data_IF_726705679880
#
_entry.id   IF_726705679880
#
_cell.length_a   1.000
_cell.length_b   1.000
_cell.length_c   1.000
_cell.angle_alpha   90.00
_cell.angle_beta   90.00
_cell.angle_gamma   90.00
#
_symmetry.space_group_name_H-M   'P 1'
#
loop_
_entity.id
_entity.type
_entity.pdbx_description
1 polymer ?
#
# COMPACT_ATOMS: atom_id res chain seq x y z
N UNK A 1 15.23 4.42 -13.21
CA UNK A 1 14.61 3.61 -12.24
C UNK A 1 13.48 3.89 -12.48
N UNK A 2 12.83 5.00 -12.34
CA UNK A 2 10.98 4.84 -12.73
C UNK A 2 10.76 4.92 -13.81
N UNK A 3 11.50 4.42 -15.09
CA UNK A 3 11.28 4.53 -16.64
C UNK A 3 10.55 5.56 -17.31
N UNK A 4 11.19 7.03 -16.05
CA UNK A 4 10.78 8.34 -16.85
C UNK A 4 11.86 8.71 -17.47
N UNK A 5 11.59 9.73 -18.66
CA UNK A 5 12.96 10.81 -19.48
C UNK A 5 13.69 11.29 -18.25
N UNK A 6 12.78 11.92 -16.90
CA UNK A 6 13.81 12.73 -16.28
C UNK A 6 14.45 11.64 -15.44
N UNK A 7 13.87 10.67 -15.19
CA UNK A 7 15.08 9.75 -14.37
C UNK A 7 16.36 8.77 -15.76
N UNK A 8 16.02 9.05 -17.01
CA UNK A 8 16.89 8.70 -17.58
C UNK A 8 18.04 10.06 -17.86
N UNK A 9 17.40 11.15 -17.94
CA UNK A 9 18.43 12.33 -18.10
C UNK A 9 19.43 12.29 -16.75
N UNK A 10 19.04 12.12 -15.68
CA UNK A 10 20.01 11.92 -14.64
C UNK A 10 20.84 10.57 -14.47
N UNK A 11 20.74 9.93 -15.14
CA UNK A 11 21.35 8.16 -15.32
C UNK A 11 22.21 9.02 -16.38
N UNK A 12 21.95 9.06 -17.49
CA UNK A 12 22.87 9.67 -18.29
C UNK A 12 24.23 11.12 -18.16
N UNK A 13 23.59 12.09 -16.97
CA UNK A 13 24.16 12.98 -16.33
C UNK A 13 25.23 12.58 -15.55
N UNK A 14 25.09 11.23 -15.08
CA UNK A 14 25.76 10.77 -13.92
C UNK A 14 27.27 9.98 -14.10
N UNK A 15 27.09 10.46 -15.76
CA UNK A 15 29.03 9.74 -15.99
C UNK A 15 29.14 8.40 -15.90
N UNK A 16 28.17 7.92 -15.21
CA UNK A 16 28.50 6.31 -14.96
C UNK A 16 28.57 5.50 -16.43
N UNK A 17 29.79 4.42 -16.30
CA UNK A 17 30.43 3.68 -17.42
C UNK A 17 28.96 2.95 -18.09
N UNK A 18 28.57 1.92 -16.82
CA UNK A 18 27.26 1.34 -17.26
C UNK A 18 25.75 1.74 -16.25
N UNK A 19 24.78 2.07 -17.36
CA UNK A 19 23.23 2.65 -17.07
C UNK A 19 22.92 1.36 -17.42
N UNK A 20 21.96 0.83 -16.57
CA UNK A 20 21.11 -0.01 -16.04
C UNK A 20 19.94 0.26 -16.28
N UNK A 21 18.73 -0.32 -17.39
CA UNK A 21 17.71 0.18 -17.35
C UNK A 21 16.33 -0.74 -17.31
N UNK A 22 14.98 -0.33 -17.78
CA UNK A 22 14.26 -1.15 -18.05
C UNK A 22 14.14 -1.64 -19.59
N UNK A 23 13.96 -2.83 -20.21
CA UNK A 23 13.29 -2.91 -21.50
C UNK A 23 12.53 -1.87 -22.08
N UNK A 24 12.56 -1.65 -22.97
CA UNK A 24 11.97 -0.28 -23.65
C UNK A 24 10.31 -0.43 -23.21
N UNK A 25 9.71 -1.87 -23.74
CA UNK A 25 8.23 -1.82 -23.16
C UNK A 25 7.58 -2.25 -22.36
N UNK A 26 8.66 -2.03 -20.82
CA UNK A 26 8.20 -1.96 -19.85
C UNK A 26 8.69 -0.59 -18.88
N UNK A 27 9.11 0.51 -19.68
CA UNK A 27 9.11 1.62 -19.34
C UNK A 27 8.07 2.57 -19.69
N UNK A 28 7.55 3.25 -18.86
CA UNK A 28 5.92 4.38 -18.92
C UNK A 28 6.32 4.94 -19.49
N UNK A 29 7.42 5.72 -20.12
CA UNK A 29 8.09 6.77 -20.83
C UNK A 29 9.09 5.72 -21.65
N UNK A 30 8.91 5.51 -23.03
CA UNK A 30 9.48 4.63 -23.95
C UNK A 30 11.16 5.45 -24.68
N UNK A 31 11.27 6.53 -24.07
CA UNK A 31 12.43 7.24 -24.87
C UNK A 31 13.14 6.95 -23.83
N UNK A 32 12.99 6.91 -21.75
CA UNK A 32 13.84 6.39 -21.30
C UNK A 32 14.99 5.49 -21.47
N UNK A 33 14.69 4.66 -22.09
CA UNK A 33 15.46 3.44 -22.77
C UNK A 33 16.51 3.99 -23.29
N UNK A 34 16.72 4.86 -23.86
CA UNK A 34 17.66 5.50 -24.81
C UNK A 34 18.95 6.05 -24.19
N UNK A 35 18.92 6.31 -22.21
CA UNK A 35 19.35 6.83 -21.64
C UNK A 35 20.64 5.85 -21.10
N UNK A 36 20.23 4.48 -21.38
CA UNK A 36 20.66 3.39 -20.49
C UNK A 36 21.61 2.34 -21.38
N UNK A 37 22.43 1.84 -21.34
CA UNK A 37 23.16 1.22 -21.98
C UNK A 37 23.36 -0.38 -22.16
N UNK A 38 22.96 -0.66 -21.07
CA UNK A 38 21.95 -2.16 -20.60
C UNK A 38 20.75 -2.46 -20.12
N UNK A 39 19.99 -2.99 -20.93
CA UNK A 39 18.74 -3.29 -20.39
C UNK A 39 18.21 -4.50 -19.42
N UNK A 40 17.37 -4.09 -18.49
CA UNK A 40 16.81 -5.66 -18.09
C UNK A 40 16.22 -6.46 -19.26
N UNK A 41 16.06 -7.78 -19.48
CA UNK A 41 15.08 -8.54 -20.38
C UNK A 41 13.64 -8.09 -19.97
N UNK A 42 12.75 -8.16 -20.72
CA UNK A 42 11.36 -7.61 -21.23
C UNK A 42 10.96 -9.00 -20.41
N UNK A 43 9.72 -8.43 -19.62
CA UNK A 43 8.81 -9.18 -18.48
C UNK A 43 7.45 -9.84 -18.88
N UNK A 44 6.79 -9.29 -20.19
CA UNK A 44 5.40 -9.01 -20.45
C UNK A 44 5.34 -7.82 -19.81
N UNK A 45 3.83 -7.70 -20.36
CA UNK A 45 2.76 -6.91 -19.83
C UNK A 45 2.01 -6.74 -18.61
N UNK A 46 1.89 -6.04 -18.08
CA UNK A 46 0.87 -6.58 -16.91
C UNK A 46 1.73 -6.90 -15.30
N UNK A 47 2.86 -6.58 -15.11
CA UNK A 47 3.77 -7.19 -14.25
C UNK A 47 3.79 -5.96 -13.27
N UNK A 48 3.97 -6.77 -12.00
CA UNK A 48 3.90 -5.91 -10.91
C UNK A 48 5.37 -5.47 -10.93
N UNK A 49 5.11 -4.14 -10.21
CA UNK A 49 6.33 -3.28 -10.27
C UNK A 49 7.81 -3.46 -9.26
N UNK A 50 7.19 -3.95 -8.38
CA UNK A 50 8.16 -4.85 -7.65
C UNK A 50 8.67 -6.36 -8.16
N UNK A 51 8.09 -7.14 -8.79
CA UNK A 51 9.28 -7.83 -9.90
C UNK A 51 9.75 -7.20 -10.61
N UNK A 52 9.19 -6.33 -11.50
CA UNK A 52 10.07 -5.43 -12.53
C UNK A 52 11.24 -4.67 -12.04
N UNK A 53 11.21 -3.98 -10.56
CA UNK A 53 12.91 -3.79 -10.09
C UNK A 53 13.39 -4.66 -9.85
N UNK A 54 12.85 -5.85 -9.07
CA UNK A 54 13.67 -7.10 -8.66
C UNK A 54 14.34 -7.84 -10.22
N UNK A 55 13.73 -7.85 -11.22
CA UNK A 55 14.49 -8.26 -12.76
C UNK A 55 15.40 -7.23 -12.87
N UNK A 56 15.20 -5.88 -12.53
CA UNK A 56 16.08 -4.83 -12.98
C UNK A 56 17.57 -4.98 -11.94
N UNK A 57 16.97 -5.66 -11.09
CA UNK A 57 18.31 -5.74 -9.88
C UNK A 57 19.25 -6.83 -10.09
N UNK A 58 18.26 -8.05 -10.40
CA UNK A 58 19.16 -9.00 -10.91
C UNK A 58 19.96 -8.89 -12.48
N UNK A 59 19.40 -8.63 -13.16
CA UNK A 59 20.20 -7.85 -14.40
C UNK A 59 21.19 -7.34 -13.79
N UNK A 60 21.35 -6.34 -13.13
CA UNK A 60 22.67 -4.96 -12.73
C UNK A 60 23.40 -5.94 -12.32
N UNK A 61 23.23 -6.74 -10.48
CA UNK A 61 24.23 -7.89 -10.07
C UNK A 61 24.35 -9.30 -10.43
N UNK A 62 23.99 -9.49 -11.62
CA UNK A 62 23.83 -10.93 -12.20
C UNK A 62 23.57 -12.36 -10.51
N UNK A 63 22.53 -11.43 -10.24
CA UNK A 63 21.78 -12.39 -8.71
C UNK A 63 20.86 -13.56 -9.73
N UNK A 64 21.14 -14.83 -8.96
CA UNK A 64 20.72 -16.07 -9.48
C UNK A 64 19.44 -16.40 -8.56
N UNK A 65 19.54 -16.29 -7.32
CA UNK A 65 18.87 -16.72 -6.16
C UNK A 65 18.13 -15.36 -5.83
N UNK A 66 16.56 -15.86 -5.48
CA UNK A 66 15.76 -14.30 -4.69
C UNK A 66 15.75 -14.91 -3.85
N UNK A 67 14.78 -13.84 -3.15
CA UNK A 67 14.22 -13.86 -1.46
C UNK A 67 12.88 -12.72 -1.24
N UNK A 68 12.01 -12.95 -1.63
CA UNK A 68 10.56 -12.09 -1.85
C UNK A 68 9.88 -11.42 0.26
N UNK A 69 11.19 -11.68 0.95
CA UNK A 69 11.11 -10.81 1.87
C UNK A 69 11.35 -9.36 1.94
N UNK A 70 10.24 -8.89 2.60
CA UNK A 70 10.03 -7.44 2.76
C UNK A 70 11.07 -7.34 4.77
N UNK A 71 11.94 -6.58 4.24
CA UNK A 71 12.58 -5.55 5.18
C UNK A 71 11.56 -4.73 6.34
N UNK A 72 10.71 -4.57 7.03
CA UNK A 72 10.29 -3.53 7.59
C UNK A 72 10.98 -3.18 8.55
N UNK A 73 11.37 -1.37 9.03
CA UNK A 73 12.00 -1.35 10.57
C UNK A 73 11.03 -1.80 11.82
N UNK A 74 11.81 -1.68 12.74
CA UNK A 74 11.33 -2.44 14.50
C UNK A 74 10.02 -1.24 14.25
N UNK A 75 8.80 -2.06 14.76
CA UNK A 75 7.73 -1.38 15.15
C UNK A 75 7.95 -0.73 16.45
N UNK A 76 7.36 0.71 16.66
CA UNK A 76 7.45 1.57 18.25
C UNK A 76 5.98 0.93 18.32
N UNK A 77 6.13 -0.24 19.48
CA UNK A 77 4.70 -0.53 19.85
C UNK A 77 4.24 0.37 21.01
N UNK A 78 5.07 0.87 22.07
CA UNK A 78 4.64 1.42 23.35
C UNK A 78 3.15 2.70 23.56
N UNK A 79 3.37 3.38 22.51
CA UNK A 79 1.98 4.22 22.35
C UNK A 79 0.64 3.52 22.11
N UNK A 80 1.17 2.45 20.75
CA UNK A 80 0.26 1.75 20.42
C UNK A 80 -0.83 0.38 21.31
N UNK A 81 0.63 -0.16 22.42
CA UNK A 81 -0.12 -0.60 23.07
C UNK A 81 -1.12 -0.16 24.20
N UNK A 82 -0.41 1.19 24.76
CA UNK A 82 -1.31 1.94 25.62
C UNK A 82 -2.77 2.30 25.18
N UNK A 83 -2.59 2.67 23.70
CA UNK A 83 -3.69 2.64 22.68
C UNK A 83 -4.95 1.78 22.79
N UNK A 84 -4.65 0.44 22.89
CA UNK A 84 -5.17 -0.93 23.20
C UNK A 84 -5.51 -1.36 24.43
N UNK A 85 -4.80 -0.57 25.54
CA UNK A 85 -5.17 -1.30 26.83
C UNK A 85 -6.10 -0.28 27.17
N UNK A 86 -6.20 1.24 26.90
CA UNK A 86 -7.37 1.92 26.84
C UNK A 86 -8.19 1.62 26.29
N UNK A 87 -8.46 0.68 25.10
CA UNK A 87 -9.72 0.35 24.68
C UNK A 87 -10.17 -1.44 24.57
N UNK A 88 -10.38 -1.68 25.72
CA UNK A 88 -10.76 -3.33 25.82
C UNK A 88 -12.21 -3.78 25.16
N UNK A 89 -12.88 -2.98 24.28
CA UNK A 89 -14.41 -3.20 23.79
C UNK A 89 -13.63 -3.53 22.47
N UNK A 90 -12.69 -2.49 21.95
CA UNK A 90 -11.62 -2.50 20.78
C UNK A 90 -11.39 -3.65 20.17
N UNK A 91 -10.91 -4.59 21.64
CA UNK A 91 -9.63 -6.14 21.23
C UNK A 91 -10.54 -6.96 21.73
N UNK A 92 -11.76 -6.82 22.12
CA UNK A 92 -12.69 -8.09 22.47
C UNK A 92 -13.12 -8.75 21.38
N UNK A 93 -12.75 -8.32 20.28
CA UNK A 93 -13.07 -9.06 18.42
C UNK A 93 -12.33 -8.51 17.92
N UNK A 94 -12.39 -9.26 16.50
CA UNK A 94 -11.14 -9.08 15.69
C UNK A 94 -11.86 -7.69 15.10
N UNK A 95 -10.45 -7.08 14.90
CA UNK A 95 -10.34 -5.60 14.77
C UNK A 95 -10.09 -5.44 12.77
N UNK A 96 -10.84 -5.19 12.09
CA UNK A 96 -11.17 -4.57 10.88
C UNK A 96 -10.39 -3.22 10.53
N UNK A 97 -9.46 -2.83 10.28
CA UNK A 97 -8.57 -1.92 9.83
C UNK A 97 -9.58 -1.29 8.26
N UNK A 98 -9.98 0.62 8.75
CA UNK A 98 -10.62 1.13 7.36
C UNK A 98 -9.45 2.09 7.33
N UNK A 99 -8.42 2.54 6.16
CA UNK A 99 -8.25 3.47 5.70
C UNK A 99 -8.66 3.76 4.35
N UNK A 100 -9.54 5.19 4.98
CA UNK A 100 -9.99 5.66 3.53
C UNK A 100 -9.03 6.64 2.63
N UNK A 101 -8.01 6.89 3.34
CA UNK A 101 -6.94 8.15 2.80
C UNK A 101 -5.92 7.28 1.21
N UNK A 102 -5.41 8.33 0.14
CA UNK A 102 -5.49 8.17 -0.96
C UNK A 102 -4.26 9.35 -1.08
N UNK A 103 -3.30 9.17 -1.73
CA UNK A 103 -2.20 10.22 -1.80
C UNK A 103 -2.69 11.57 -3.18
N UNK A 104 -4.15 10.85 -3.79
CA UNK A 104 -4.53 11.57 -4.51
C UNK A 104 -6.61 11.30 -4.78
N UNK A 105 -6.90 12.62 -4.82
CA UNK A 105 -8.27 12.37 -4.70
C UNK A 105 -9.46 11.15 -5.91
N UNK A 106 -8.51 10.85 -7.16
CA UNK A 106 -9.09 10.81 -7.79
C UNK A 106 -9.17 9.06 -7.61
N UNK A 107 -8.37 8.36 -6.45
CA UNK A 107 -8.38 7.45 -5.87
C UNK A 107 -9.05 7.23 -4.68
N UNK A 108 -9.56 8.60 -4.13
CA UNK A 108 -10.59 8.43 -3.22
C UNK A 108 -11.78 7.22 -3.51
N UNK A 109 -12.60 6.57 -2.69
CA UNK A 109 -14.20 6.35 -2.67
C UNK A 109 -14.63 7.45 -1.66
N UNK A 110 -15.84 6.90 -2.16
CA UNK A 110 -16.35 8.16 -0.78
C UNK A 110 -16.78 7.86 0.39
N UNK A 111 -16.93 8.78 1.33
CA UNK A 111 -17.08 8.09 2.85
C UNK A 111 -17.84 7.58 3.34
N UNK A 112 -19.23 7.92 2.71
CA UNK A 112 -20.48 7.68 2.62
C UNK A 112 -20.31 6.02 2.74
N UNK A 113 -19.79 5.80 1.48
CA UNK A 113 -19.41 4.09 1.12
C UNK A 113 -18.65 3.15 2.59
N UNK A 114 -17.79 4.10 2.87
CA UNK A 114 -16.77 3.48 3.75
C UNK A 114 -17.44 3.48 5.06
N UNK A 115 -18.59 4.27 5.50
CA UNK A 115 -19.23 4.12 6.82
C UNK A 115 -20.46 2.98 6.50
N UNK A 116 -20.99 3.02 5.24
CA UNK A 116 -22.01 1.88 5.38
C UNK A 116 -21.00 0.39 5.02
N UNK A 117 -19.95 0.37 4.41
CA UNK A 117 -19.20 -0.47 4.72
C UNK A 117 -18.84 -0.93 6.26
N UNK A 118 -18.63 -0.49 6.71
CA UNK A 118 -17.82 -0.53 8.58
C UNK A 118 -19.14 -0.55 9.31
N UNK A 119 -20.54 -0.02 8.52
CA UNK A 119 -22.00 -0.59 9.92
C UNK A 119 -22.07 -1.82 9.50
N UNK A 120 -21.91 -2.62 8.25
CA UNK A 120 -22.46 -3.93 7.91
C UNK A 120 -21.59 -5.00 8.06
N UNK A 121 -19.99 -3.99 8.30
CA UNK A 121 -18.98 -5.51 8.89
C UNK A 121 -19.74 -5.63 10.53
N UNK A 122 -19.82 -4.14 11.09
CA UNK A 122 -19.83 -4.84 12.58
C UNK A 122 -21.27 -5.50 12.76
N UNK A 123 -22.42 -5.13 11.75
CA UNK A 123 -23.47 -5.91 11.96
C UNK A 123 -23.66 -6.95 11.56
N UNK A 124 -22.94 -7.93 10.37
CA UNK A 124 -23.04 -8.42 9.49
C UNK A 124 -22.00 -9.56 10.19
N UNK A 125 -21.02 -9.02 10.47
CA UNK A 125 -19.88 -10.10 11.12
C UNK A 125 -19.74 -10.02 12.12
N UNK A 126 -19.80 -8.98 12.82
CA UNK A 126 -19.62 -8.95 14.51
C UNK A 126 -18.41 -8.20 14.79
N UNK A 127 -17.51 -7.67 13.64
CA UNK A 127 -16.39 -7.43 14.05
C UNK A 127 -16.15 -5.81 14.65
N UNK A 128 -14.14 -5.71 15.64
CA UNK A 128 -14.55 -4.10 15.50
C UNK A 128 -13.80 -3.22 14.49
N UNK A 129 -14.13 -1.95 14.17
CA UNK A 129 -13.54 -0.98 13.02
C UNK A 129 -12.83 -0.22 13.86
N UNK A 130 -11.55 0.15 13.26
CA UNK A 130 -10.67 0.88 13.35
C UNK A 130 -10.34 1.47 12.39
N UNK A 131 -10.86 2.68 12.57
CA UNK A 131 -10.48 3.58 11.25
C UNK A 131 -8.73 4.37 11.15
N UNK A 132 -7.99 4.33 10.21
CA UNK A 132 -7.28 4.22 10.50
C UNK A 132 -6.70 5.71 9.22
N UNK A 133 -5.78 6.25 9.80
CA UNK A 133 -5.51 7.87 8.18
C UNK A 133 -3.73 7.98 8.77
N UNK A 134 -3.64 8.89 7.25
CA UNK A 134 -2.19 9.34 7.33
C UNK A 134 -2.29 11.15 8.04
N UNK A 135 -1.56 11.78 7.23
CA UNK A 135 -1.01 13.75 7.68
C UNK A 135 -2.01 13.81 6.97
N UNK A 136 -3.15 14.62 7.70
CA UNK A 136 -3.72 15.77 6.81
C UNK A 136 -5.28 15.10 6.29
N UNK A 137 -5.78 13.51 7.37
CA UNK A 137 -6.73 12.91 6.67
C UNK A 137 -7.48 12.75 8.25
N UNK A 138 -7.12 13.40 9.18
CA UNK A 138 -7.95 12.82 10.36
C UNK A 138 -9.20 13.56 10.19
N UNK A 139 -9.92 14.80 9.70
CA UNK A 139 -10.76 14.82 9.39
C UNK A 139 -12.23 13.97 8.78
N UNK A 140 -11.44 12.87 7.93
CA UNK A 140 -11.88 12.47 6.92
C UNK A 140 -13.06 11.15 7.88
N UNK A 141 -12.09 10.58 8.69
CA UNK A 141 -12.27 9.45 9.37
C UNK A 141 -13.10 10.00 10.73
N UNK A 142 -12.66 10.94 11.31
CA UNK A 142 -13.59 11.61 12.08
C UNK A 142 -15.24 11.61 11.56
N UNK A 143 -15.34 12.04 10.79
CA UNK A 143 -16.70 12.07 9.94
C UNK A 143 -16.99 10.77 9.43
N UNK A 144 -16.29 9.98 9.35
CA UNK A 144 -17.07 8.44 8.92
C UNK A 144 -17.48 8.14 10.13
N UNK A 145 -16.66 8.28 11.84
CA UNK A 145 -17.09 7.69 12.89
C UNK A 145 -18.36 8.07 13.39
N UNK A 146 -18.88 9.77 12.92
CA UNK A 146 -19.70 10.43 13.21
C UNK A 146 -20.73 9.94 12.32
N UNK A 147 -21.01 9.00 11.54
CA UNK A 147 -21.74 9.09 10.40
C UNK A 147 -22.08 7.37 11.01
N UNK A 148 -21.42 6.60 11.36
CA UNK A 148 -21.49 5.46 11.85
C UNK A 148 -23.31 5.01 12.45
N UNK A 149 -23.52 3.83 12.37
CA UNK A 149 -24.58 3.38 13.29
C UNK A 149 -24.29 2.76 14.62
N UNK A 150 -23.05 2.00 14.48
CA UNK A 150 -22.24 1.75 15.04
C UNK A 150 -20.99 1.95 15.65
N UNK A 151 -20.42 1.14 16.82
CA UNK A 151 -19.51 2.19 17.41
C UNK A 151 -18.22 1.62 16.68
N UNK A 152 -17.34 2.83 16.49
CA UNK A 152 -15.81 2.44 15.80
C UNK A 152 -14.87 3.17 17.11
N UNK A 153 -13.62 3.00 16.28
CA UNK A 153 -12.27 3.24 16.71
C UNK A 153 -11.78 4.48 15.61
N UNK A 154 -10.95 5.22 15.90
CA UNK A 154 -10.03 5.96 15.34
C UNK A 154 -8.95 5.83 15.95
N UNK A 155 -7.94 5.26 15.28
CA UNK A 155 -6.36 5.61 15.35
C UNK A 155 -6.17 6.48 15.53
N UNK A 156 -4.85 6.57 16.73
CA UNK A 156 -3.83 7.82 16.89
C UNK A 156 -3.46 8.11 16.05
N UNK A 157 -2.74 9.43 15.93
CA UNK A 157 -1.69 9.98 14.87
C UNK A 157 -0.35 8.96 14.71
N UNK A 158 -0.17 8.34 13.95
CA UNK A 158 1.12 7.66 13.70
C UNK A 158 2.40 8.02 13.54
N UNK A 159 3.97 7.57 13.78
CA UNK A 159 4.60 7.27 12.75
C UNK A 159 4.34 6.37 11.99
N UNK A 160 5.31 5.92 10.86
CA UNK A 160 5.61 5.13 10.05
C UNK A 160 5.64 3.28 11.35
N UNK A 161 6.65 3.98 11.94
CA UNK A 161 7.02 2.77 12.98
C UNK A 161 6.33 2.10 13.60
N UNK A 162 5.26 3.09 14.35
CA UNK A 162 4.06 3.07 15.18
C UNK A 162 2.77 2.30 14.74
N UNK A 163 2.81 3.17 12.84
CA UNK A 163 1.81 2.36 12.51
C UNK A 163 2.09 0.78 11.91
N UNK A 164 3.57 -0.05 11.85
CA UNK A 164 3.93 -0.87 11.73
C UNK A 164 2.81 -1.93 12.55
N UNK A 165 3.36 -1.11 14.48
CA UNK A 165 2.65 -1.92 15.10
C UNK A 165 1.08 -1.79 15.29
N UNK A 166 0.57 -0.52 14.89
CA UNK A 166 -0.61 -1.03 14.58
C UNK A 166 -1.47 -2.07 14.10
N UNK A 167 -1.21 -2.14 12.63
CA UNK A 167 -1.82 -2.78 11.77
C UNK A 167 -1.06 -4.61 11.90
N UNK A 168 -0.20 -4.67 12.72
CA UNK A 168 0.08 -6.23 13.05
C UNK A 168 -1.28 -6.71 14.10
N UNK A 169 -2.51 -5.87 14.63
CA UNK A 169 -3.30 -5.84 15.64
C UNK A 169 -4.44 -6.04 14.60
N UNK A 170 -4.43 -6.17 13.50
CA UNK A 170 -5.18 -6.02 12.51
C UNK A 170 -5.87 -7.43 11.70
N UNK A 171 -7.13 -8.15 11.82
CA UNK A 171 -7.77 -8.92 11.23
C UNK A 171 -7.60 -9.06 10.08
N UNK A 172 -7.60 -7.50 9.44
CA UNK A 172 -7.96 -7.46 7.63
C UNK A 172 -7.72 -5.81 7.72
N UNK A 173 -7.50 -5.20 6.63
CA UNK A 173 -7.37 -4.10 6.31
C UNK A 173 -7.94 -3.62 5.08
N UNK A 174 -9.35 -2.80 4.73
CA UNK A 174 -9.72 -2.03 3.98
C UNK A 174 -8.88 -0.47 3.44
N UNK A 175 -8.50 -1.17 2.15
CA UNK A 175 -7.61 0.86 2.03
C UNK A 175 -7.69 0.92 0.69
N UNK A 176 -7.57 1.87 -0.08
CA UNK A 176 -7.26 2.43 -1.08
C UNK A 176 -5.93 2.30 -1.51
N UNK A 177 -5.31 2.75 -2.82
CA UNK A 177 -4.39 2.58 -3.32
C UNK A 177 -3.29 3.27 -2.35
N UNK A 178 -2.67 2.97 -1.57
CA UNK A 178 -1.96 3.87 -0.32
C UNK A 178 -1.24 3.22 0.77
N UNK A 179 -0.38 3.94 0.89
CA UNK A 179 1.30 3.52 1.75
C UNK A 179 0.26 2.22 2.90
N UNK A 180 -0.59 2.67 3.64
CA UNK A 180 -0.93 1.52 4.50
C UNK A 180 -1.51 0.34 3.93
N UNK A 181 -1.91 0.25 2.37
CA UNK A 181 -1.93 -1.13 2.11
C UNK A 181 -0.72 -2.23 1.66
N UNK A 182 0.54 -1.51 1.63
CA UNK A 182 2.11 -2.17 1.27
C UNK A 182 2.31 -2.32 2.57
N UNK A 183 1.83 -1.74 3.53
CA UNK A 183 2.66 -1.99 4.63
C UNK A 183 1.95 -3.11 5.78
N UNK A 184 0.83 -3.62 5.08
CA UNK A 184 -0.18 -4.55 5.36
C UNK A 184 0.51 -5.99 4.53
N UNK A 185 0.32 -5.48 3.62
CA UNK A 185 0.78 -6.55 2.55
C UNK A 185 1.94 -6.90 2.86
N UNK A 186 2.99 -6.06 2.86
CA UNK A 186 4.57 -6.28 3.73
C UNK A 186 4.85 -7.38 4.93
N UNK A 187 4.02 -6.85 6.05
CA UNK A 187 3.72 -8.00 7.30
C UNK A 187 2.73 -9.04 7.00
N UNK A 188 1.90 -9.65 5.96
CA UNK A 188 1.20 -10.50 5.72
C UNK A 188 -0.17 -10.41 5.86
N UNK A 189 -0.65 -9.38 6.40
CA UNK A 189 -1.69 -9.30 7.16
C UNK A 189 -2.83 -9.15 5.47
N UNK A 190 -4.19 -9.90 5.88
CA UNK A 190 -5.06 -9.89 4.47
C UNK A 190 -5.49 -8.51 4.11
N UNK A 191 -5.26 -8.06 2.72
CA UNK A 191 -6.19 -6.94 2.46
C UNK A 191 -7.18 -6.72 1.64
N UNK A 192 -8.03 -6.00 1.53
CA UNK A 192 -8.87 -5.67 0.55
C UNK A 192 -8.79 -4.10 0.24
N UNK A 193 -8.53 -4.25 -1.15
CA UNK A 193 -7.88 -3.07 -1.67
C UNK A 193 -9.00 -2.61 -2.73
N UNK A 194 -8.78 -0.97 -2.91
CA UNK A 194 -10.20 -0.51 -4.02
C UNK A 194 -9.45 0.40 -4.83
N UNK A 195 -9.11 -0.21 -6.61
CA UNK A 195 -8.77 0.60 -7.29
C UNK A 195 -9.45 0.86 -8.22
N UNK A 196 -9.41 2.71 -8.74
CA UNK A 196 -9.87 3.25 -9.53
C UNK A 196 -8.80 3.52 -11.05
N UNK A 197 -8.35 4.42 -11.09
CA UNK A 197 -7.62 4.96 -11.62
C UNK A 197 -6.37 4.36 -11.93
N UNK A 198 -5.52 3.66 -11.21
CA UNK A 198 -4.51 3.00 -11.40
C UNK A 198 -4.92 1.48 -11.46
N UNK A 199 -3.61 0.92 -12.03
CA UNK A 199 -4.29 -0.64 -12.61
C UNK A 199 -3.39 -1.69 -11.13
N UNK A 200 -4.01 -2.25 -10.99
CA UNK A 200 -4.30 -3.44 -9.80
C UNK A 200 -2.83 -3.99 -9.45
N UNK A 201 -3.19 -4.82 -11.21
CA UNK A 201 -1.26 -5.65 -11.66
C UNK A 201 -0.80 -5.29 -11.30
N UNK A 202 -0.03 -3.97 -11.22
CA UNK A 202 1.11 -3.57 -11.70
C UNK A 202 1.43 -2.84 -10.08
N UNK A 203 0.07 -2.67 -9.75
CA UNK A 203 0.52 -1.50 -8.18
C UNK A 203 -0.63 -1.53 -7.00
N UNK A 204 -0.99 -2.91 -7.24
CA UNK A 204 -1.49 -3.60 -5.88
C UNK A 204 -0.89 -4.02 -4.71
N UNK A 205 -1.53 -4.59 -3.77
CA UNK A 205 -1.15 -5.16 -2.60
C UNK A 205 0.12 -6.26 -3.11
N UNK A 206 1.60 -6.99 -2.90
CA UNK A 206 2.15 -7.47 -3.36
C UNK A 206 2.00 -8.92 -2.25
N UNK A 207 2.33 -9.86 -2.86
CA UNK A 207 1.88 -11.54 -1.77
C UNK A 207 0.76 -12.38 -2.10
N UNK A 208 0.35 -13.12 -1.36
CA UNK A 208 -0.56 -14.12 -1.10
C UNK A 208 -1.77 -13.24 0.21
N UNK A 209 -2.96 -13.51 0.01
CA UNK A 209 -4.54 -13.22 0.95
C UNK A 209 -4.58 -11.54 0.70
N UNK A 210 -4.29 -10.78 -0.43
CA UNK A 210 -4.82 -9.51 -0.53
C UNK A 210 -5.99 -9.86 -2.22
N UNK A 211 -6.99 -8.93 -1.96
CA UNK A 211 -7.97 -9.14 -2.86
C UNK A 211 -8.22 -7.31 -3.20
N UNK A 212 -8.79 -7.29 -4.59
CA UNK A 212 -8.66 -6.17 -4.99
C UNK A 212 -10.24 -5.63 -5.66
N UNK A 213 -10.91 -4.68 -5.34
CA UNK A 213 -12.12 -4.02 -5.82
C UNK A 213 -11.24 -3.27 -7.24
N UNK A 214 -11.60 -3.54 -8.35
CA UNK A 214 -11.15 -2.62 -9.31
C UNK A 214 -12.63 -2.24 -9.96
N UNK A 215 -12.43 -1.15 -10.36
CA UNK A 215 -13.62 -0.43 -11.15
C UNK A 215 -12.73 0.47 -12.35
N UNK A 216 -12.28 0.58 -13.30
CA UNK A 216 -12.10 1.41 -14.64
C UNK A 216 -12.93 2.75 -14.34
N UNK A 217 -12.53 3.43 -14.15
CA UNK A 217 -13.37 5.61 -14.20
C UNK A 217 -12.78 5.82 -15.40
#
# INVERSE_FOLDING_TARGET
LQGLVKSGAIALLSGARLKIGFHKNNCKEKINSIFTNKKAPYMGDGIHIIDMYLNLIKTSLNIQKESKQFLLPESQEKKIEDFFQNQPELTSKPIIGINPGAGFESKLWELERFTQLADRITAEMGYSILLTWGPGEEQKVRQIAASMQHKSWIAPATSIQESIGLYKRLKLLVSCDSGPLHICAALGIPTVSLFGPTDPKRNGAYGLNHDTVYKVI
#
